data_IF_646679245988
#
_entry.id   IF_646679245988
#
_cell.length_a   1.000
_cell.length_b   1.000
_cell.length_c   1.000
_cell.angle_alpha   90.00
_cell.angle_beta   90.00
_cell.angle_gamma   90.00
#
_symmetry.space_group_name_H-M   'P 1'
#
loop_
_entity.id
_entity.type
_entity.pdbx_description
1 polymer ?
#
# COMPACT_ATOMS: atom_id res chain seq x y z
N UNK A 1 -8.85 7.80 -4.61
CA UNK A 1 -8.73 9.54 -4.18
C UNK A 1 -9.44 10.02 -5.15
N UNK A 2 -9.12 9.95 -6.70
CA UNK A 2 -9.86 11.26 -7.15
C UNK A 2 -11.20 11.79 -7.26
N UNK A 3 -11.81 10.17 -7.18
CA UNK A 3 -13.71 10.25 -6.72
C UNK A 3 -13.68 11.08 -5.75
N UNK A 4 -12.89 11.21 -4.32
CA UNK A 4 -13.30 11.18 -3.16
C UNK A 4 -12.83 13.28 -2.97
N UNK A 5 -11.80 13.07 -4.12
CA UNK A 5 -11.10 14.80 -3.27
C UNK A 5 -11.03 15.51 -5.02
N UNK A 6 -11.16 14.94 -5.65
CA UNK A 6 -10.63 15.67 -7.40
C UNK A 6 -9.53 15.69 -7.80
N UNK A 7 -8.29 15.03 -7.14
CA UNK A 7 -7.17 14.58 -7.44
C UNK A 7 -6.51 13.62 -6.94
N UNK A 8 -5.67 13.03 -8.45
CA UNK A 8 -5.04 11.38 -8.29
C UNK A 8 -3.82 11.14 -6.91
N UNK A 9 -3.45 12.43 -6.67
CA UNK A 9 -2.29 12.29 -5.77
C UNK A 9 -2.10 13.24 -4.61
N UNK A 10 -2.05 14.27 -4.92
CA UNK A 10 -1.49 15.54 -3.85
C UNK A 10 -3.00 16.12 -3.26
N UNK A 11 -3.50 15.15 -2.73
CA UNK A 11 -5.37 15.71 -2.46
C UNK A 11 -5.48 16.48 -1.03
N UNK A 12 -4.65 16.98 -0.25
CA UNK A 12 -4.55 17.37 1.09
C UNK A 12 -5.92 17.15 1.60
N UNK A 13 -6.33 16.09 1.61
CA UNK A 13 -7.91 15.43 2.46
C UNK A 13 -7.50 15.58 4.04
N UNK A 14 -6.60 14.89 4.28
CA UNK A 14 -6.66 15.09 5.76
C UNK A 14 -6.21 16.81 6.39
N UNK A 15 -6.95 17.30 7.57
CA UNK A 15 -6.35 18.59 7.90
C UNK A 15 -6.36 18.48 9.29
N UNK A 16 -5.86 19.16 9.70
CA UNK A 16 -5.66 19.25 11.60
C UNK A 16 -7.24 19.76 11.97
N UNK A 17 -8.05 18.82 12.70
CA UNK A 17 -9.65 18.92 13.12
C UNK A 17 -10.43 18.14 12.24
N UNK A 18 -9.71 17.20 11.20
CA UNK A 18 -10.32 16.03 10.68
C UNK A 18 -10.21 15.56 8.82
N UNK A 19 -11.07 16.12 8.16
CA UNK A 19 -10.81 15.96 7.03
C UNK A 19 -11.72 16.91 5.79
N UNK A 20 -11.43 17.31 4.55
CA UNK A 20 -11.60 18.13 3.79
C UNK A 20 -13.05 18.13 3.85
N UNK A 21 -13.70 17.03 3.09
CA UNK A 21 -14.92 16.84 3.13
C UNK A 21 -15.56 15.79 3.54
N UNK A 22 -16.89 15.35 3.67
CA UNK A 22 -16.93 13.92 3.49
C UNK A 22 -17.26 13.12 2.16
N UNK A 23 -17.46 11.71 2.41
CA UNK A 23 -17.50 11.21 1.54
C UNK A 23 -18.83 11.12 0.07
N UNK A 24 -18.47 11.05 -1.43
CA UNK A 24 -19.73 11.84 -2.10
C UNK A 24 -19.98 10.09 -2.53
N UNK A 25 -21.83 10.25 -3.05
CA UNK A 25 -22.35 8.93 -3.26
C UNK A 25 -21.76 8.18 -3.71
N UNK A 26 -22.03 6.33 -3.53
CA UNK A 26 -21.23 6.01 -4.64
C UNK A 26 -19.30 5.32 -3.83
N UNK A 27 -18.89 6.23 -3.19
CA UNK A 27 -17.69 6.06 -2.95
C UNK A 27 -17.06 4.79 -1.92
N UNK A 28 -18.28 4.60 -1.24
CA UNK A 28 -18.37 3.33 -0.63
C UNK A 28 -18.48 2.21 -1.26
N UNK A 29 -19.11 2.02 -2.13
CA UNK A 29 -19.40 1.04 -3.17
C UNK A 29 -18.26 1.01 -4.32
N UNK A 30 -17.47 1.77 -4.99
CA UNK A 30 -16.34 1.82 -5.50
C UNK A 30 -15.38 0.96 -4.66
N UNK A 31 -15.02 1.82 -3.26
CA UNK A 31 -13.76 1.22 -2.14
C UNK A 31 -14.42 -0.53 -1.77
N UNK A 32 -15.21 -0.90 -2.08
CA UNK A 32 -15.92 -2.01 -1.47
C UNK A 32 -15.80 -3.39 -2.68
N UNK A 33 -15.43 -2.85 -4.00
CA UNK A 33 -15.58 -3.18 -5.58
C UNK A 33 -14.11 -3.64 -5.33
N UNK A 34 -13.43 -2.52 -5.16
CA UNK A 34 -11.77 -2.57 -5.68
C UNK A 34 -11.00 -3.34 -4.42
N UNK A 35 -11.38 -3.57 -3.12
CA UNK A 35 -10.97 -4.38 -1.57
C UNK A 35 -11.40 -5.90 -2.45
N UNK A 36 -12.56 -6.17 -3.06
CA UNK A 36 -13.18 -7.33 -3.61
C UNK A 36 -12.11 -8.03 -4.41
N UNK A 37 -11.77 -7.30 -5.46
CA UNK A 37 -10.73 -7.08 -7.07
C UNK A 37 -9.39 -7.53 -6.28
N UNK A 38 -8.97 -6.88 -5.42
CA UNK A 38 -7.07 -6.87 -4.80
C UNK A 38 -7.02 -8.12 -3.98
N UNK A 39 -7.97 -8.40 -2.88
CA UNK A 39 -8.34 -9.98 -2.58
C UNK A 39 -8.05 -10.87 -3.59
N UNK A 40 -8.66 -10.87 -4.61
CA UNK A 40 -8.33 -11.98 -5.40
C UNK A 40 -7.35 -11.53 -6.24
N UNK A 41 -6.62 -10.41 -6.86
CA UNK A 41 -4.96 -10.31 -7.10
C UNK A 41 -3.56 -10.64 -6.28
N UNK A 42 -3.90 -10.57 -5.54
CA UNK A 42 -3.04 -10.09 -4.72
C UNK A 42 -2.15 -11.40 -4.55
N UNK A 43 -2.94 -12.40 -3.98
CA UNK A 43 -2.32 -14.03 -4.39
C UNK A 43 -1.65 -14.20 -5.63
N UNK A 44 -2.07 -13.58 -6.49
CA UNK A 44 -1.56 -13.72 -8.02
C UNK A 44 -0.03 -13.33 -8.11
N UNK A 45 0.06 -11.82 -7.78
CA UNK A 45 1.17 -11.17 -7.32
C UNK A 45 2.25 -11.83 -6.21
N UNK A 46 1.79 -12.89 -5.40
CA UNK A 46 2.52 -13.27 -4.60
C UNK A 46 2.92 -14.90 -4.79
N UNK A 47 2.52 -15.35 -5.59
CA UNK A 47 2.75 -16.52 -6.44
C UNK A 47 3.88 -15.97 -8.05
N UNK A 48 3.65 -14.69 -8.25
CA UNK A 48 4.59 -14.91 -9.25
C UNK A 48 5.66 -14.33 -8.60
N UNK A 49 6.25 -14.05 -7.30
CA UNK A 49 7.20 -13.25 -6.50
C UNK A 49 7.85 -14.45 -5.49
N UNK A 50 7.14 -14.98 -4.97
CA UNK A 50 7.44 -16.17 -3.38
C UNK A 50 8.23 -17.07 -4.02
N UNK A 51 7.52 -17.93 -5.41
CA UNK A 51 8.02 -19.18 -5.81
C UNK A 51 9.03 -18.70 -6.76
N UNK A 52 9.41 -18.04 -7.37
CA UNK A 52 9.96 -17.15 -8.57
C UNK A 52 11.91 -17.37 -8.14
N UNK A 53 12.00 -18.61 -8.42
CA UNK A 53 14.00 -18.96 -8.60
C UNK A 53 14.77 -16.93 -8.66
N UNK A 54 14.56 -16.37 -9.46
CA UNK A 54 15.19 -15.52 -10.28
C UNK A 54 14.62 -14.25 -9.11
N UNK A 55 13.68 -14.10 -8.64
CA UNK A 55 13.09 -12.76 -7.78
C UNK A 55 13.93 -13.42 -5.91
N UNK A 56 14.03 -14.80 -5.59
CA UNK A 56 14.63 -15.07 -4.65
C UNK A 56 16.29 -15.19 -4.43
N UNK A 57 16.85 -15.25 -5.38
CA UNK A 57 18.04 -14.97 -5.98
C UNK A 57 18.81 -13.69 -6.07
N UNK A 58 17.70 -12.80 -6.11
CA UNK A 58 17.87 -11.25 -6.49
C UNK A 58 17.65 -10.26 -4.61
N UNK A 59 17.24 -11.12 -3.71
CA UNK A 59 16.33 -10.95 -2.80
C UNK A 59 17.04 -11.28 -1.07
N UNK A 60 17.48 -12.52 -1.36
CA UNK A 60 17.83 -13.41 -0.01
C UNK A 60 19.10 -13.23 0.05
N UNK A 61 19.15 -12.78 1.40
CA UNK A 61 20.52 -12.30 2.07
C UNK A 61 20.91 -11.34 1.09
N UNK A 62 20.29 -10.44 0.34
CA UNK A 62 21.02 -9.22 0.58
C UNK A 62 20.43 -7.91 1.90
N UNK A 63 21.00 -7.17 1.46
CA UNK A 63 20.97 -5.93 2.76
C UNK A 63 20.36 -6.54 4.32
N UNK A 64 21.15 -7.73 4.44
CA UNK A 64 20.74 -7.91 6.14
C UNK A 64 21.18 -6.93 6.85
N UNK A 65 20.00 -6.40 7.92
CA UNK A 65 19.95 -5.50 8.79
C UNK A 65 19.78 -6.28 10.24
N UNK A 66 21.08 -6.09 10.78
CA UNK A 66 20.85 -6.72 12.78
C UNK A 66 19.82 -5.65 13.68
N UNK A 67 19.43 -6.18 14.70
CA UNK A 67 18.31 -5.33 15.42
C UNK A 67 18.96 -4.40 16.06
N UNK A 68 20.50 -4.24 16.27
CA UNK A 68 20.78 -3.36 17.03
C UNK A 68 21.18 -2.39 16.39
N UNK A 69 21.80 -2.73 14.95
CA UNK A 69 21.76 -1.79 13.83
C UNK A 69 20.41 -0.82 13.17
N UNK A 70 19.31 -1.41 13.63
CA UNK A 70 18.12 -0.88 13.06
C UNK A 70 17.64 0.11 14.14
N UNK A 71 18.38 -0.13 15.59
CA UNK A 71 17.03 0.45 16.49
C UNK A 71 18.33 2.27 16.36
N UNK A 72 19.98 1.73 16.25
CA UNK A 72 20.93 2.50 16.45
C UNK A 72 20.10 3.92 15.38
N UNK A 73 19.72 3.67 14.34
CA UNK A 73 19.77 4.47 12.89
C UNK A 73 18.55 4.74 12.61
N UNK A 74 17.70 4.16 13.65
CA UNK A 74 16.18 4.80 13.88
C UNK A 74 15.31 4.54 12.92
N UNK A 75 15.36 2.90 12.24
CA UNK A 75 14.68 2.04 10.71
C UNK A 75 13.33 2.07 11.45
N UNK A 76 11.85 2.40 10.71
CA UNK A 76 10.40 2.42 10.92
C UNK A 76 10.10 2.52 9.94
#
# INVERSE_FOLDING_TARGET
FELITGLRMNHAFIRPGGVAQDLPPGALDEIRAFIALMKKRLPEYAALCNANPIFKGRLENVGHLELDGCLALGIT
#
